data_IF_076430536486
#
_entry.id   IF_076430536486
#
_cell.length_a   1.000
_cell.length_b   1.000
_cell.length_c   1.000
_cell.angle_alpha   90.00
_cell.angle_beta   90.00
_cell.angle_gamma   90.00
#
_symmetry.space_group_name_H-M   'P 1'
#
loop_
_entity.id
_entity.type
_entity.pdbx_description
1 polymer ?
#
# COMPACT_ATOMS: atom_id res chain seq x y z
N UNK A 1 -73.35 1.70 -15.37
CA UNK A 1 -72.71 0.57 -15.42
C UNK A 1 -71.75 1.02 -16.47
N UNK A 2 -70.97 2.36 -16.43
CA UNK A 2 -70.08 2.73 -17.72
C UNK A 2 -68.64 3.32 -17.44
N UNK A 3 -68.77 3.35 -16.26
CA UNK A 3 -67.10 3.94 -15.43
C UNK A 3 -66.13 3.49 -14.83
N UNK A 4 -66.14 1.83 -15.09
CA UNK A 4 -64.74 1.26 -13.90
C UNK A 4 -64.11 0.50 -15.23
N UNK A 5 -64.05 1.17 -16.57
CA UNK A 5 -62.84 0.90 -17.33
C UNK A 5 -61.80 1.78 -17.61
N UNK A 6 -61.07 2.53 -17.03
CA UNK A 6 -60.38 3.76 -17.07
C UNK A 6 -59.30 3.92 -15.49
N UNK A 7 -59.08 3.15 -15.07
CA UNK A 7 -58.61 3.20 -13.67
C UNK A 7 -57.50 2.19 -13.69
N UNK A 8 -57.26 1.18 -14.70
CA UNK A 8 -56.23 -0.03 -14.91
C UNK A 8 -54.91 0.23 -15.33
N UNK A 9 -54.51 1.79 -15.95
CA UNK A 9 -53.69 1.99 -17.14
C UNK A 9 -52.27 2.79 -16.36
N UNK A 10 -52.67 3.09 -15.71
CA UNK A 10 -51.56 4.22 -14.78
C UNK A 10 -50.80 3.87 -13.64
N UNK A 11 -50.82 2.50 -13.90
CA UNK A 11 -49.18 1.66 -12.79
C UNK A 11 -48.17 1.32 -13.48
N UNK A 12 -48.38 1.95 -14.69
CA UNK A 12 -46.53 1.47 -15.82
C UNK A 12 -45.65 2.53 -14.61
N UNK A 13 -45.28 1.70 -13.66
CA UNK A 13 -44.00 1.46 -13.01
C UNK A 13 -42.95 2.81 -13.97
N UNK A 14 -42.75 4.17 -12.78
CA UNK A 14 -42.06 4.33 -12.89
C UNK A 14 -40.66 3.84 -11.88
N UNK A 15 -40.00 2.60 -12.38
CA UNK A 15 -38.96 2.27 -12.10
C UNK A 15 -37.94 3.27 -12.41
N UNK A 16 -37.85 4.71 -12.09
CA UNK A 16 -36.45 5.36 -12.08
C UNK A 16 -35.17 4.48 -11.04
N UNK A 17 -34.82 3.39 -11.79
CA UNK A 17 -33.87 3.24 -11.89
C UNK A 17 -32.87 4.32 -11.85
N UNK A 18 -32.50 4.67 -10.34
CA UNK A 18 -31.70 5.29 -9.82
C UNK A 18 -30.18 4.63 -10.29
N UNK A 19 -29.64 4.81 -11.31
CA UNK A 19 -28.18 4.65 -11.44
C UNK A 19 -27.88 5.45 -11.00
N UNK A 20 -27.48 5.13 -9.76
CA UNK A 20 -26.58 5.18 -8.56
C UNK A 20 -25.27 5.15 -9.26
N UNK A 21 -24.95 6.17 -10.41
CA UNK A 21 -23.29 6.48 -10.46
C UNK A 21 -22.60 6.33 -9.65
N UNK A 22 -22.53 4.65 -9.18
CA UNK A 22 -21.26 4.86 -7.99
C UNK A 22 -19.75 5.52 -8.58
N UNK A 23 -19.40 5.86 -7.51
CA UNK A 23 -18.33 7.22 -7.42
C UNK A 23 -17.53 6.53 -8.05
N UNK A 24 -16.28 6.58 -9.19
CA UNK A 24 -15.62 5.57 -8.94
C UNK A 24 -14.57 5.59 -8.09
N UNK A 25 -13.78 3.99 -7.18
CA UNK A 25 -12.96 4.63 -6.55
C UNK A 25 -11.44 4.43 -7.36
N UNK A 26 -10.50 5.35 -7.00
CA UNK A 26 -9.38 5.35 -7.36
C UNK A 26 -8.17 4.72 -6.74
N UNK A 27 -7.62 4.00 -7.24
CA UNK A 27 -6.65 2.99 -6.99
C UNK A 27 -5.38 3.45 -6.82
N UNK A 28 -4.46 3.23 -6.07
CA UNK A 28 -3.15 2.82 -6.02
C UNK A 28 -2.29 2.06 -5.73
N UNK A 29 -1.49 1.36 -6.44
CA UNK A 29 -0.87 0.27 -5.79
C UNK A 29 0.70 0.55 -5.90
N UNK A 30 1.11 -0.24 -5.09
CA UNK A 30 2.78 -0.08 -4.50
C UNK A 30 3.87 -0.37 -5.91
N UNK A 31 4.88 0.06 -5.53
CA UNK A 31 5.98 -0.22 -6.55
C UNK A 31 6.78 -1.17 -6.39
N UNK A 32 6.31 -2.50 -5.93
CA UNK A 32 6.57 -3.36 -6.09
C UNK A 32 5.83 -4.91 -6.13
N UNK A 33 6.53 -6.06 -6.55
CA UNK A 33 5.44 -7.25 -6.67
C UNK A 33 3.99 -8.08 -6.53
N UNK A 34 4.61 -7.72 -5.14
CA UNK A 34 3.18 -7.75 -4.15
C UNK A 34 2.12 -6.87 -4.36
N UNK A 35 2.48 -5.62 -4.42
CA UNK A 35 2.27 -4.43 -4.50
C UNK A 35 0.85 -4.55 -6.01
N UNK A 36 1.50 -5.07 -6.92
CA UNK A 36 0.74 -5.24 -8.01
C UNK A 36 -0.37 -6.02 -8.04
N UNK A 37 0.15 -7.56 -7.72
CA UNK A 37 -0.69 -8.17 -7.27
C UNK A 37 -2.06 -8.13 -6.42
N UNK A 38 -1.50 -7.84 -5.37
CA UNK A 38 -3.02 -7.40 -4.21
C UNK A 38 -3.93 -6.15 -5.07
N UNK A 39 -2.89 -5.41 -5.55
CA UNK A 39 -4.06 -4.12 -6.25
C UNK A 39 -4.95 -4.79 -7.36
N UNK A 40 -4.40 -5.71 -8.14
CA UNK A 40 -5.38 -6.33 -9.36
C UNK A 40 -6.49 -7.33 -8.50
N UNK A 41 -5.69 -7.72 -7.57
CA UNK A 41 -6.97 -8.93 -7.13
C UNK A 41 -8.59 -8.04 -5.82
N UNK A 42 -7.92 -7.11 -5.86
CA UNK A 42 -8.77 -5.86 -5.14
C UNK A 42 -9.74 -4.92 -6.24
N UNK A 43 -8.91 -4.65 -7.04
CA UNK A 43 -9.74 -4.58 -8.02
C UNK A 43 -11.04 -4.96 -9.02
N UNK A 44 -10.54 -6.44 -9.14
CA UNK A 44 -11.52 -7.15 -9.66
C UNK A 44 -12.63 -7.80 -8.96
N UNK A 45 -12.44 -7.65 -7.68
CA UNK A 45 -12.76 -8.02 -6.37
C UNK A 45 -14.62 -6.86 -6.18
N UNK A 46 -13.04 -5.99 -5.97
CA UNK A 46 -14.73 -4.51 -6.50
C UNK A 46 -15.50 -4.45 -7.45
N UNK A 47 -15.29 -4.76 -8.67
CA UNK A 47 -15.59 -4.57 -9.75
C UNK A 47 -16.43 -5.85 -9.71
N UNK A 48 -16.20 -6.83 -9.11
CA UNK A 48 -17.33 -8.01 -9.38
C UNK A 48 -18.43 -7.63 -8.13
N UNK A 49 -18.09 -6.57 -6.82
CA UNK A 49 -18.98 -6.34 -6.35
C UNK A 49 -19.62 -5.10 -6.84
N UNK A 50 -19.87 -4.61 -7.84
CA UNK A 50 -20.63 -3.72 -9.01
C UNK A 50 -19.82 -1.88 -8.69
N UNK A 51 -18.39 -2.06 -8.05
CA UNK A 51 -18.31 -0.66 -7.84
C UNK A 51 -17.24 -0.37 -9.23
N UNK A 52 -17.40 0.91 -9.88
CA UNK A 52 -16.43 1.39 -11.18
C UNK A 52 -14.74 1.25 -10.11
N UNK A 53 -14.00 0.83 -10.71
CA UNK A 53 -12.85 1.10 -10.21
C UNK A 53 -11.71 1.58 -11.50
N UNK A 54 -10.64 2.50 -10.92
CA UNK A 54 -9.48 2.97 -11.93
C UNK A 54 -8.85 2.17 -11.64
N UNK A 55 -7.94 1.95 -13.40
CA UNK A 55 -6.63 1.51 -13.11
C UNK A 55 -6.02 2.04 -12.27
N UNK A 56 -5.00 0.95 -11.49
CA UNK A 56 -4.37 1.09 -10.12
C UNK A 56 -3.20 1.83 -10.65
N UNK A 57 -2.78 3.07 -9.83
CA UNK A 57 -1.76 4.36 -10.80
C UNK A 57 -0.25 3.48 -9.61
N UNK A 58 0.70 3.15 -10.26
CA UNK A 58 1.26 2.94 -9.99
C UNK A 58 2.57 3.84 -9.00
N UNK A 59 2.90 4.34 -7.74
CA UNK A 59 3.24 4.91 -6.85
C UNK A 59 4.13 4.64 -5.56
N UNK A 60 4.79 5.25 -4.59
CA UNK A 60 6.03 5.12 -3.69
C UNK A 60 4.95 5.66 -2.47
N UNK A 61 5.23 4.79 -1.46
CA UNK A 61 3.89 4.76 -0.10
C UNK A 61 4.20 6.72 0.10
N UNK A 62 5.47 7.07 0.28
CA UNK A 62 5.38 8.93 0.24
C UNK A 62 4.69 9.64 -0.36
N UNK A 63 4.53 9.25 -2.00
CA UNK A 63 2.87 9.71 -2.68
C UNK A 63 1.79 8.98 -2.64
N UNK A 64 2.03 8.18 -2.20
CA UNK A 64 0.08 7.42 -2.00
C UNK A 64 -0.30 8.46 -1.23
N UNK A 65 0.67 8.54 0.23
CA UNK A 65 -0.29 9.28 1.20
C UNK A 65 -0.71 10.56 0.94
N UNK A 66 0.14 11.44 0.51
CA UNK A 66 0.01 12.91 0.09
C UNK A 66 -0.96 12.87 -0.95
N UNK A 67 -1.09 11.67 -1.97
CA UNK A 67 -2.47 11.74 -3.11
C UNK A 67 -3.65 11.57 -2.05
N UNK A 68 -3.71 10.48 -1.48
CA UNK A 68 -4.66 10.51 -0.42
C UNK A 68 -5.13 11.54 -0.04
N UNK A 69 -4.59 11.71 1.17
CA UNK A 69 -4.80 12.77 1.76
C UNK A 69 -5.62 14.53 1.02
N UNK A 70 -4.93 14.35 -0.21
CA UNK A 70 -5.64 15.58 -1.42
C UNK A 70 -7.21 14.69 -1.93
N UNK A 71 -7.17 13.39 -1.80
CA UNK A 71 -8.76 13.00 -2.49
C UNK A 71 -8.18 12.33 -3.75
N UNK A 72 -6.74 12.61 -4.42
CA UNK A 72 -6.83 11.72 -5.68
C UNK A 72 -6.39 10.26 -5.61
N UNK A 73 -6.54 9.76 -4.90
CA UNK A 73 -6.57 8.24 -4.37
C UNK A 73 -7.44 7.50 -3.57
N UNK A 74 -8.20 6.85 -3.64
CA UNK A 74 -9.05 6.32 -2.45
C UNK A 74 -8.82 5.34 -1.58
N UNK A 75 -7.89 4.40 -2.18
CA UNK A 75 -7.77 3.30 -1.55
C UNK A 75 -5.94 2.70 -1.83
N UNK A 76 -5.62 2.13 -1.20
CA UNK A 76 -4.22 1.44 -1.16
C UNK A 76 -4.53 0.16 -0.29
N UNK A 77 -3.98 -1.16 -0.61
CA UNK A 77 -4.41 -2.23 -0.09
C UNK A 77 -3.16 -3.42 0.24
N UNK A 78 -1.52 -2.23 -0.18
CA UNK A 78 -0.75 -3.00 0.45
C UNK A 78 0.07 -1.81 1.46
N UNK A 79 -0.47 -1.93 2.62
CA UNK A 79 -0.02 -1.04 3.45
C UNK A 79 0.97 -1.44 4.82
N UNK A 80 1.95 -0.88 4.69
CA UNK A 80 3.11 -1.97 5.81
C UNK A 80 2.94 -0.70 7.00
N UNK A 81 2.20 -1.52 7.91
CA UNK A 81 2.10 -0.71 9.23
C UNK A 81 3.14 -0.87 10.26
N UNK A 82 3.33 -0.25 10.99
CA UNK A 82 4.45 0.17 11.37
C UNK A 82 5.81 0.99 10.95
N UNK A 83 5.79 0.52 9.39
CA UNK A 83 6.48 1.21 8.65
C UNK A 83 6.04 2.20 8.18
N UNK A 84 4.45 2.23 7.62
CA UNK A 84 3.71 3.24 6.98
C UNK A 84 3.33 4.46 8.32
N UNK A 85 3.39 4.09 9.33
CA UNK A 85 2.65 4.72 10.30
C UNK A 85 2.96 6.33 10.19
N UNK A 86 4.58 6.74 10.35
CA UNK A 86 4.96 8.18 10.12
C UNK A 86 4.13 9.01 8.65
N UNK A 87 4.07 7.93 8.26
CA UNK A 87 3.49 8.87 6.23
C UNK A 87 1.51 8.96 6.47
N UNK A 88 1.50 8.32 7.64
CA UNK A 88 -0.01 8.17 7.88
C UNK A 88 -0.48 9.57 9.04
N UNK A 89 0.40 9.21 9.80
CA UNK A 89 0.35 10.76 10.69
C UNK A 89 0.53 12.03 10.16
N UNK A 90 1.62 12.19 9.41
CA UNK A 90 1.50 13.35 8.38
C UNK A 90 -0.10 13.83 7.34
N UNK A 91 -0.75 12.87 7.42
CA UNK A 91 -2.03 12.96 6.63
C UNK A 91 -2.78 13.90 7.54
N UNK A 92 -2.88 13.88 9.01
CA UNK A 92 -3.49 14.42 9.89
C UNK A 92 -4.87 14.12 10.20
N UNK A 93 -5.35 12.76 10.00
CA UNK A 93 -6.21 11.92 10.11
C UNK A 93 -6.95 11.58 8.31
N UNK A 94 -6.34 12.06 8.08
CA UNK A 94 -7.25 12.34 6.57
C UNK A 94 -7.31 10.82 5.28
N UNK A 95 -6.06 9.98 6.09
CA UNK A 95 -6.00 8.55 5.50
C UNK A 95 -6.18 7.56 6.79
N UNK A 96 -6.96 6.65 6.48
CA UNK A 96 -6.81 5.80 8.21
C UNK A 96 -6.13 4.32 6.79
N UNK A 97 -5.90 3.54 8.07
CA UNK A 97 -5.58 2.18 7.96
C UNK A 97 -6.97 1.21 8.48
N UNK A 98 -7.65 0.28 7.37
CA UNK A 98 -8.72 -0.46 7.44
C UNK A 98 -8.35 -1.85 7.93
N UNK A 99 -8.65 -2.58 8.60
CA UNK A 99 -8.08 -4.23 8.46
C UNK A 99 -6.56 -4.14 7.89
N UNK A 100 -6.70 -5.60 7.65
CA UNK A 100 -5.50 -6.41 7.57
C UNK A 100 -5.61 -7.23 6.60
N UNK A 101 -4.33 -7.02 5.21
CA UNK A 101 -4.81 -8.04 4.40
C UNK A 101 -4.24 -9.55 4.20
N UNK A 102 -3.01 -9.03 5.38
CA UNK A 102 -2.05 -10.03 5.93
C UNK A 102 -1.54 -9.99 6.99
N UNK A 103 -2.90 -10.95 8.29
CA UNK A 103 -2.36 -10.53 9.98
C UNK A 103 -1.56 -10.86 9.89
N UNK A 104 0.05 -10.75 10.30
CA UNK A 104 1.20 -11.15 10.92
C UNK A 104 2.00 -11.59 9.92
N UNK A 105 1.59 -11.10 8.92
CA UNK A 105 2.22 -11.21 7.33
C UNK A 105 3.38 -10.56 6.79
N UNK A 106 3.80 -9.57 6.94
CA UNK A 106 4.87 -8.92 7.01
C UNK A 106 6.32 -8.81 7.88
N UNK A 107 6.99 -9.16 7.90
CA UNK A 107 8.16 -9.17 8.13
C UNK A 107 9.41 -8.25 7.28
N UNK A 108 9.70 -7.66 8.45
CA UNK A 108 11.29 -6.73 8.04
C UNK A 108 12.07 -6.44 8.99
N UNK A 109 13.54 -6.85 7.85
CA UNK A 109 14.52 -6.99 8.59
C UNK A 109 15.57 -6.28 8.05
N UNK A 110 16.89 -6.63 8.56
CA UNK A 110 18.17 -6.69 7.72
C UNK A 110 18.78 -8.17 7.37
N UNK A 111 18.74 -8.36 6.05
CA UNK A 111 19.07 -9.79 5.79
C UNK A 111 20.90 -9.44 5.65
N UNK A 112 21.63 -10.56 5.73
CA UNK A 112 22.82 -11.25 5.64
C UNK A 112 23.30 -12.49 4.72
N UNK A 113 23.73 -12.85 4.18
CA UNK A 113 23.76 -14.40 4.03
C UNK A 113 24.45 -15.23 5.36
N UNK A 114 24.24 -16.71 5.43
CA UNK A 114 24.21 -17.41 6.09
C UNK A 114 25.56 -17.56 6.41
N UNK A 115 26.72 -17.73 5.50
CA UNK A 115 28.06 -18.13 5.38
C UNK A 115 28.64 -16.79 6.05
N UNK A 116 28.48 -15.96 5.50
CA UNK A 116 29.01 -14.48 5.68
C UNK A 116 28.57 -13.75 7.64
N UNK A 117 27.54 -14.61 8.09
CA UNK A 117 27.09 -14.23 9.26
C UNK A 117 27.71 -15.25 10.26
N UNK A 118 27.64 -16.22 9.69
CA UNK A 118 28.79 -17.56 10.63
C UNK A 118 30.30 -17.44 10.60
N UNK A 119 30.62 -17.07 9.56
CA UNK A 119 31.94 -16.59 9.41
C UNK A 119 32.62 -15.49 10.48
N UNK A 120 31.58 -14.51 10.34
CA UNK A 120 32.19 -13.42 11.36
C UNK A 120 31.27 -13.07 12.78
N UNK A 121 30.69 -14.24 13.08
CA UNK A 121 29.84 -14.66 14.15
C UNK A 121 28.82 -13.35 14.22
N UNK A 122 27.55 -12.79 13.19
CA UNK A 122 27.27 -11.72 13.08
C UNK A 122 25.63 -12.44 13.92
N UNK A 123 24.97 -11.48 14.62
CA UNK A 123 23.72 -11.81 15.50
C UNK A 123 23.24 -10.81 15.25
N UNK A 124 23.51 -9.03 14.86
CA UNK A 124 22.93 -8.22 14.80
C UNK A 124 23.05 -7.25 13.69
N UNK A 125 22.67 -6.58 12.96
CA UNK A 125 23.19 -5.21 12.07
C UNK A 125 24.32 -4.92 12.90
N UNK A 126 24.45 -4.34 14.24
CA UNK A 126 25.47 -3.72 14.80
C UNK A 126 26.64 -4.14 15.00
N UNK A 127 26.62 -5.57 14.55
CA UNK A 127 27.91 -6.29 14.48
C UNK A 127 28.90 -6.24 13.50
N UNK A 128 27.58 -5.31 12.32
CA UNK A 128 28.64 -4.94 10.95
C UNK A 128 29.74 -4.01 11.31
N UNK A 129 29.42 -3.45 11.76
CA UNK A 129 30.24 -2.34 12.60
C UNK A 129 31.94 -2.92 12.53
N UNK A 130 31.76 -3.76 13.29
CA UNK A 130 32.95 -4.33 14.06
C UNK A 130 33.85 -4.61 12.54
N UNK A 131 33.31 -5.14 11.55
CA UNK A 131 33.55 -6.09 10.67
C UNK A 131 33.67 -4.75 9.01
N UNK A 132 33.71 -3.69 9.28
CA UNK A 132 33.33 -2.84 8.34
C UNK A 132 33.98 -2.67 6.71
N UNK A 133 35.43 -3.11 7.25
CA UNK A 133 35.99 -3.45 6.17
C UNK A 133 35.97 -4.61 5.12
N UNK A 134 35.04 -5.42 5.78
CA UNK A 134 34.71 -7.04 4.99
C UNK A 134 33.37 -6.70 4.29
N UNK A 135 32.82 -5.46 4.55
CA UNK A 135 31.79 -4.79 3.83
C UNK A 135 31.56 -3.24 3.14
N UNK A 136 33.21 -3.07 3.13
CA UNK A 136 33.66 -1.99 2.22
C UNK A 136 33.70 -2.58 0.75
N UNK A 137 33.05 -2.03 -0.26
CA UNK A 137 33.35 -2.69 -1.61
C UNK A 137 33.71 -1.36 -2.31
N UNK A 138 33.81 -0.54 -1.61
CA UNK A 138 34.39 0.86 -2.69
C UNK A 138 35.74 1.20 -2.18
N UNK A 139 36.09 0.73 -0.96
CA UNK A 139 37.48 1.21 -0.09
C UNK A 139 36.99 2.54 0.65
N UNK A 140 35.96 2.95 1.04
CA UNK A 140 35.72 4.54 1.47
C UNK A 140 35.93 4.54 3.17
N UNK A 141 36.34 3.42 3.94
CA UNK A 141 35.89 2.82 5.10
C UNK A 141 35.02 2.56 5.71
N UNK A 142 33.77 2.58 5.16
CA UNK A 142 32.15 1.86 5.58
C UNK A 142 32.20 0.82 5.14
N UNK A 143 30.88 0.33 6.06
CA UNK A 143 30.24 -1.22 5.82
C UNK A 143 29.34 -0.61 4.74
N UNK A 144 29.10 -1.26 3.18
CA UNK A 144 28.13 -0.75 2.52
C UNK A 144 26.93 -2.17 2.53
N UNK A 145 25.88 -1.52 2.25
CA UNK A 145 24.70 -2.05 1.99
C UNK A 145 23.59 -1.55 1.19
N UNK A 146 22.67 -3.16 0.65
CA UNK A 146 21.85 -2.46 -0.10
C UNK A 146 20.63 -1.54 0.89
N UNK A 147 20.39 -0.68 0.45
CA UNK A 147 19.56 0.19 1.34
C UNK A 147 18.10 -0.40 0.39
N UNK A 148 17.18 0.54 0.90
CA UNK A 148 15.78 0.54 0.60
C UNK A 148 15.47 1.65 -0.28
N UNK A 149 14.75 1.59 -1.73
CA UNK A 149 14.67 2.54 -2.54
C UNK A 149 14.39 3.97 -1.54
N UNK A 150 14.00 5.03 -2.29
CA UNK A 150 14.49 6.22 -1.94
C UNK A 150 12.38 6.80 -1.59
N UNK A 151 11.61 6.98 -0.67
CA UNK A 151 10.49 6.76 -0.62
C UNK A 151 9.80 5.97 -0.15
N UNK A 152 10.55 4.74 0.43
CA UNK A 152 10.00 3.47 0.95
C UNK A 152 9.99 3.96 2.42
N UNK A 153 8.79 3.67 3.10
CA UNK A 153 9.25 3.35 4.56
C UNK A 153 10.35 2.70 5.35
N UNK A 154 10.86 1.71 5.02
CA UNK A 154 12.28 1.02 5.25
C UNK A 154 13.52 2.03 5.15
N UNK A 155 12.93 2.85 4.29
CA UNK A 155 14.08 3.79 3.94
C UNK A 155 14.51 5.03 5.32
N UNK A 156 13.48 5.47 5.82
CA UNK A 156 13.13 6.33 6.83
C UNK A 156 13.54 5.33 7.89
N UNK A 157 13.41 4.09 8.31
CA UNK A 157 13.86 3.08 8.93
C UNK A 157 15.46 2.95 9.57
N UNK A 158 15.63 2.55 7.95
CA UNK A 158 16.97 2.67 8.25
C UNK A 158 17.82 4.22 8.43
N UNK A 159 17.54 5.11 7.82
CA UNK A 159 18.05 6.33 8.38
C UNK A 159 18.20 6.68 10.01
N UNK A 160 17.12 6.10 10.41
CA UNK A 160 16.95 6.43 12.29
C UNK A 160 17.52 5.38 12.86
N UNK A 161 18.24 4.46 12.20
CA UNK A 161 18.83 2.97 12.75
C UNK A 161 20.83 3.94 12.99
N UNK A 162 20.81 3.95 11.81
CA UNK A 162 22.26 4.45 11.63
C UNK A 162 22.54 6.37 11.38
N UNK A 163 21.15 7.01 11.98
CA UNK A 163 21.57 9.02 12.39
C UNK A 163 21.92 8.78 13.88
#
# INVERSE_FOLDING_TARGET
MKYIKHLVSIIAALSISSIVNAAEVKMGRANWDTGYFQAEVYKQALEKMGYKVSEPKTMKPSVFYVAAAAGDVDLWVNGWFGTHDGYIAETTGKVKAVGNVMPKGGLQGYLIDKKTADKFKIKSVMDIKKHAKEFDSNGDGKADMVACPPGWGCEKQITKHFA
#
